data_IF_046363440868
#
_entry.id   IF_046363440868
#
_cell.length_a   1.000
_cell.length_b   1.000
_cell.length_c   1.000
_cell.angle_alpha   90.00
_cell.angle_beta   90.00
_cell.angle_gamma   90.00
#
_symmetry.space_group_name_H-M   'P 1'
#
loop_
_entity.id
_entity.type
_entity.pdbx_description
1 polymer ?
#
# COMPACT_ATOMS: atom_id res chain seq x y z
N UNK A 1 15.78 -3.83 1.48
CA UNK A 1 14.98 -3.61 0.09
C UNK A 1 13.88 -4.06 0.10
N UNK A 2 12.52 -3.72 -0.54
CA UNK A 2 11.76 -4.46 -1.14
C UNK A 2 12.01 -4.65 -2.39
N UNK A 3 12.77 -4.34 -3.53
CA UNK A 3 12.99 -4.25 -4.89
C UNK A 3 13.88 -5.27 -5.04
N UNK A 4 14.79 -6.00 -3.87
CA UNK A 4 15.73 -6.51 -4.06
C UNK A 4 16.17 -7.47 -5.19
N UNK A 5 15.50 -7.98 -5.81
CA UNK A 5 14.90 -9.44 -6.56
C UNK A 5 14.82 -8.95 -7.62
N UNK A 6 14.58 -7.28 -7.88
CA UNK A 6 13.82 -6.85 -9.52
C UNK A 6 14.86 -6.51 -9.70
N UNK A 7 15.72 -5.76 -8.83
CA UNK A 7 17.32 -4.83 -9.39
C UNK A 7 17.45 -3.63 -8.24
N UNK A 8 18.57 -2.92 -8.29
CA UNK A 8 19.07 -1.67 -7.59
C UNK A 8 18.35 -0.58 -8.03
N UNK A 9 17.56 -0.04 -7.08
CA UNK A 9 16.78 1.64 -7.20
C UNK A 9 17.98 2.45 -7.68
N UNK A 10 18.89 2.18 -7.39
CA UNK A 10 21.03 3.54 -7.67
C UNK A 10 20.71 3.35 -9.13
N UNK A 11 20.23 2.18 -9.79
CA UNK A 11 20.65 2.21 -11.14
C UNK A 11 20.33 3.32 -11.70
N UNK A 12 18.64 3.61 -11.91
CA UNK A 12 18.29 4.35 -12.25
C UNK A 12 18.18 5.94 -12.66
N UNK A 13 18.81 6.64 -13.64
CA UNK A 13 19.30 8.32 -13.54
C UNK A 13 17.35 9.46 -12.80
N UNK A 14 16.33 8.84 -12.99
CA UNK A 14 15.30 9.57 -12.69
C UNK A 14 14.37 8.56 -12.29
N UNK A 15 13.03 9.07 -11.65
CA UNK A 15 11.86 8.70 -10.93
C UNK A 15 10.89 7.84 -12.05
N UNK A 16 10.82 8.41 -13.58
CA UNK A 16 9.84 7.52 -14.34
C UNK A 16 10.62 6.67 -14.72
N UNK A 17 12.18 6.02 -14.98
CA UNK A 17 12.87 5.39 -15.25
C UNK A 17 12.71 3.90 -14.46
N UNK A 18 12.69 4.65 -13.06
CA UNK A 18 12.84 3.88 -11.49
C UNK A 18 11.32 3.10 -11.46
N UNK A 19 10.40 3.67 -11.73
CA UNK A 19 8.94 3.50 -11.96
C UNK A 19 8.70 2.33 -12.80
N UNK A 20 8.94 2.60 -14.24
CA UNK A 20 9.04 1.81 -15.17
C UNK A 20 9.27 0.81 -14.78
N UNK A 21 10.89 0.82 -14.71
CA UNK A 21 11.83 0.20 -14.96
C UNK A 21 12.02 -1.07 -13.94
N UNK A 22 11.68 -0.90 -12.98
CA UNK A 22 12.18 -1.77 -11.57
C UNK A 22 10.95 -1.86 -10.89
N UNK A 23 10.12 -0.68 -10.46
CA UNK A 23 8.94 -0.48 -8.90
C UNK A 23 7.87 -1.51 -9.96
N UNK A 24 6.92 -1.35 -11.19
CA UNK A 24 6.48 -1.90 -11.77
C UNK A 24 6.87 -3.66 -11.94
N UNK A 25 7.86 -3.62 -11.96
CA UNK A 25 7.95 -5.14 -11.72
C UNK A 25 7.71 -5.73 -10.68
N UNK A 26 7.85 -5.05 -9.38
CA UNK A 26 7.50 -5.97 -8.15
C UNK A 26 6.56 -6.45 -8.08
N UNK A 27 6.02 -7.41 -7.91
CA UNK A 27 4.79 -8.08 -7.82
C UNK A 27 3.87 -7.60 -6.10
N UNK A 28 2.90 -7.27 -6.26
CA UNK A 28 2.20 -6.85 -4.50
C UNK A 28 2.15 -8.09 -3.79
N UNK A 29 1.82 -9.57 -4.33
CA UNK A 29 2.00 -10.59 -3.68
C UNK A 29 3.72 -10.77 -2.57
N UNK A 30 4.67 -10.70 -3.65
CA UNK A 30 5.93 -10.70 -3.06
C UNK A 30 6.11 -9.62 -1.81
N UNK A 31 5.96 -8.03 -2.13
CA UNK A 31 6.09 -6.77 -1.18
C UNK A 31 4.94 -7.30 0.51
N UNK A 32 3.36 -8.04 -0.44
CA UNK A 32 2.58 -8.35 1.28
C UNK A 32 3.24 -9.45 1.88
N UNK A 33 4.08 -10.47 1.28
CA UNK A 33 4.36 -11.67 2.14
C UNK A 33 6.17 -11.34 2.55
N UNK A 34 6.45 -10.02 2.27
CA UNK A 34 8.16 -10.25 2.67
C UNK A 34 7.69 -8.97 3.91
N UNK A 35 6.37 -8.42 3.80
CA UNK A 35 5.97 -7.56 4.83
C UNK A 35 5.79 -8.48 6.06
N UNK A 36 4.86 -9.88 5.59
CA UNK A 36 4.76 -10.41 6.92
C UNK A 36 5.68 -11.01 7.74
N UNK A 37 7.01 -10.69 6.63
CA UNK A 37 7.88 -11.73 7.50
C UNK A 37 8.70 -10.63 7.96
N UNK A 38 8.80 -9.48 7.88
CA UNK A 38 8.94 -8.38 8.81
C UNK A 38 8.14 -8.34 10.19
N UNK A 39 6.93 -8.40 9.65
CA UNK A 39 6.20 -8.86 11.25
C UNK A 39 6.47 -9.80 12.21
N UNK A 40 6.78 -11.22 11.71
CA UNK A 40 7.21 -12.24 12.19
C UNK A 40 8.76 -12.23 12.57
N UNK A 41 9.12 -11.48 11.99
CA UNK A 41 10.70 -11.12 12.63
C UNK A 41 10.55 -10.16 13.52
N UNK A 42 10.12 -9.43 13.84
CA UNK A 42 9.67 -8.07 15.00
C UNK A 42 9.31 -8.81 16.25
N UNK A 43 8.23 -9.58 16.02
CA UNK A 43 7.87 -10.67 16.73
C UNK A 43 8.70 -11.54 17.62
N UNK A 44 9.83 -11.85 17.40
CA UNK A 44 11.03 -12.69 17.62
C UNK A 44 12.12 -11.19 17.67
N UNK A 45 11.88 -10.20 17.65
CA UNK A 45 13.19 -9.18 17.91
C UNK A 45 12.53 -8.00 18.69
N UNK A 46 11.78 -8.85 20.17
CA UNK A 46 11.16 -7.49 21.14
C UNK A 46 9.94 -6.58 20.51
N UNK A 47 9.39 -6.80 19.15
CA UNK A 47 8.37 -6.47 18.71
C UNK A 47 7.27 -6.92 19.28
N UNK A 48 6.10 -6.74 19.90
CA UNK A 48 4.78 -6.89 20.13
C UNK A 48 3.49 -7.05 19.22
N UNK A 49 3.29 -8.51 18.77
CA UNK A 49 2.31 -8.97 17.62
C UNK A 49 1.30 -8.25 17.71
N UNK A 50 0.59 -8.46 18.63
CA UNK A 50 -0.78 -7.39 19.38
C UNK A 50 -0.32 -5.94 18.59
N UNK A 51 0.40 -5.02 18.77
CA UNK A 51 0.58 -3.88 18.58
C UNK A 51 1.44 -3.51 17.10
N UNK A 52 0.95 -4.55 16.10
CA UNK A 52 1.62 -4.33 14.28
C UNK A 52 0.88 -3.11 14.07
N UNK A 53 1.97 -2.55 13.48
CA UNK A 53 1.23 -0.69 12.79
C UNK A 53 1.76 -0.90 11.69
N UNK A 54 1.10 -0.45 10.33
CA UNK A 54 2.11 0.60 9.01
C UNK A 54 1.62 1.50 8.75
N UNK A 55 3.13 2.31 8.62
CA UNK A 55 2.67 3.43 7.00
C UNK A 55 3.85 3.41 6.34
N UNK A 56 3.21 3.88 4.88
CA UNK A 56 4.26 4.05 3.98
C UNK A 56 3.85 5.00 2.94
N UNK A 57 4.78 5.77 1.95
CA UNK A 57 4.42 6.79 1.45
C UNK A 57 4.34 6.84 0.02
N UNK A 58 4.29 7.37 -0.97
CA UNK A 58 3.73 7.25 -2.03
C UNK A 58 3.29 5.78 -2.74
N UNK A 59 4.56 5.41 -3.59
CA UNK A 59 4.09 3.68 -3.64
C UNK A 59 3.74 2.51 -2.27
N UNK A 60 4.31 2.89 -1.40
CA UNK A 60 4.42 2.29 0.06
C UNK A 60 3.29 3.06 0.48
N UNK A 61 2.16 4.30 0.43
CA UNK A 61 1.36 4.39 0.56
C UNK A 61 0.11 3.60 -0.27
N UNK A 62 0.41 3.20 -1.44
CA UNK A 62 -0.28 1.98 -1.87
C UNK A 62 -0.24 0.99 -1.22
N UNK A 63 0.93 0.07 -0.97
CA UNK A 63 1.37 -0.67 -0.38
C UNK A 63 0.58 -0.80 0.94
N UNK A 64 0.24 0.25 1.79
CA UNK A 64 -0.34 0.17 2.95
C UNK A 64 -1.65 -0.10 3.14
N UNK A 65 -2.07 0.71 2.02
CA UNK A 65 -3.82 -0.08 1.49
C UNK A 65 -4.01 -1.27 1.71
N UNK A 66 -3.41 -1.98 0.49
CA UNK A 66 -3.04 -3.48 0.17
C UNK A 66 -2.95 -4.03 1.52
N UNK A 67 -1.51 -3.82 1.98
CA UNK A 67 -1.35 -4.22 3.51
C UNK A 67 -2.75 -4.86 4.21
N UNK A 68 -3.32 -3.36 4.90
CA UNK A 68 -4.31 -3.33 5.51
C UNK A 68 -5.86 -4.83 5.10
N UNK A 69 -5.38 -4.99 3.71
CA UNK A 69 -6.28 -5.88 3.20
C UNK A 69 -5.90 -7.30 3.73
N UNK A 70 -4.63 -7.44 3.69
CA UNK A 70 -3.85 -8.42 3.42
C UNK A 70 -3.39 -9.57 5.04
N UNK A 71 -3.04 -8.39 6.12
CA UNK A 71 -2.87 -8.97 7.21
C UNK A 71 -4.02 -8.89 8.26
N UNK A 72 -4.73 -9.98 8.79
CA UNK A 72 -5.19 -9.47 10.31
C UNK A 72 -5.18 -9.33 11.20
N UNK A 73 -3.81 -9.16 11.38
CA UNK A 73 -3.03 -8.95 13.09
C UNK A 73 -2.89 -7.79 13.01
N UNK A 74 -3.08 -6.78 11.88
CA UNK A 74 -2.40 -5.57 11.89
C UNK A 74 -3.49 -4.76 12.51
N UNK A 75 -3.06 -3.75 13.59
CA UNK A 75 -4.51 -2.76 14.72
C UNK A 75 -4.48 -1.40 13.72
N UNK A 76 -3.55 -0.91 12.85
CA UNK A 76 -3.74 0.37 11.87
C UNK A 76 -2.86 0.66 10.65
N UNK A 77 -3.35 1.31 10.11
CA UNK A 77 -2.44 1.51 8.88
C UNK A 77 -2.41 3.46 8.79
N UNK A 78 -1.35 4.00 8.23
CA UNK A 78 -1.86 5.16 7.81
C UNK A 78 -1.17 5.66 6.83
N UNK A 79 -1.88 5.37 5.50
CA UNK A 79 -1.28 5.60 4.11
C UNK A 79 -1.36 7.04 3.65
N UNK A 80 0.29 7.59 2.60
CA UNK A 80 0.53 8.62 2.74
C UNK A 80 0.59 8.56 1.06
N UNK A 81 -0.56 9.28 0.30
CA UNK A 81 -0.59 9.23 -1.24
C UNK A 81 -0.19 8.40 -2.03
N UNK A 82 -0.71 7.28 -1.51
CA UNK A 82 -1.06 6.23 -2.71
C UNK A 82 -1.62 6.14 -3.78
N UNK A 83 -1.25 5.56 -4.81
CA UNK A 83 -2.42 5.63 -5.64
C UNK A 83 -3.98 4.49 -5.25
N UNK A 84 -4.68 4.89 -5.79
CA UNK A 84 -5.86 4.67 -5.22
C UNK A 84 -6.73 4.02 -6.31
N UNK A 85 -6.72 4.24 -7.41
CA UNK A 85 -7.01 3.51 -8.73
C UNK A 85 -6.10 3.72 -9.90
N UNK A 86 -5.94 2.64 -10.85
CA UNK A 86 -5.13 2.46 -11.99
C UNK A 86 -5.27 1.36 -12.78
N UNK A 87 -4.35 0.96 -13.62
CA UNK A 87 -4.30 0.29 -14.54
C UNK A 87 -3.97 -0.94 -13.79
N UNK A 88 -4.88 -2.52 -13.73
CA UNK A 88 -4.14 -3.93 -13.38
C UNK A 88 -3.13 -4.11 -13.88
N UNK A 89 -2.16 -5.39 -13.69
CA UNK A 89 -1.74 -6.13 -14.37
C UNK A 89 -1.16 -7.32 -13.39
N UNK A 90 -0.29 -8.62 -14.29
CA UNK A 90 -0.10 -9.27 -13.36
C UNK A 90 0.73 -9.37 -12.11
N UNK A 91 1.35 -8.35 -11.89
CA UNK A 91 2.09 -8.06 -10.50
C UNK A 91 1.24 -7.39 -9.80
N UNK A 92 0.09 -6.42 -10.31
CA UNK A 92 -0.40 -5.40 -9.49
C UNK A 92 -1.79 -5.54 -9.78
N UNK A 93 -2.41 -6.77 -9.52
CA UNK A 93 -3.74 -7.13 -9.93
C UNK A 93 -4.91 -6.19 -9.21
N UNK A 94 -4.71 -5.59 -8.42
CA UNK A 94 -5.63 -5.00 -7.10
C UNK A 94 -5.24 -3.34 -6.62
N UNK A 95 -5.81 -2.70 -7.08
CA UNK A 95 -5.99 -0.92 -6.14
C UNK A 95 -6.51 -1.12 -5.02
N UNK A 96 -6.24 -0.07 -4.24
CA UNK A 96 -7.04 0.23 -3.01
C UNK A 96 -8.47 0.36 -2.60
N UNK A 97 -9.11 0.73 -4.15
CA UNK A 97 -10.56 0.43 -4.07
C UNK A 97 -11.13 -0.42 -4.55
N UNK A 98 -10.26 -1.72 -4.77
CA UNK A 98 -10.96 -3.40 -5.07
C UNK A 98 -10.68 -3.89 -3.83
N UNK A 99 -10.08 -3.44 -2.70
CA UNK A 99 -10.16 -3.92 -0.93
C UNK A 99 -10.58 -3.80 -0.28
N UNK A 100 -11.75 -2.29 -0.38
CA UNK A 100 -12.62 -1.54 0.60
C UNK A 100 -13.35 -2.93 1.80
N UNK A 101 -13.88 -3.38 1.25
CA UNK A 101 -14.40 -4.75 1.46
C UNK A 101 -13.70 -5.72 2.64
N UNK A 102 -12.29 -5.59 2.52
CA UNK A 102 -11.14 -6.92 2.83
C UNK A 102 -10.54 -6.23 4.02
N UNK A 103 -10.36 -4.84 4.22
CA UNK A 103 -10.05 -4.17 5.47
C UNK A 103 -10.19 -4.60 6.60
N UNK A 104 -8.45 -4.96 7.09
CA UNK A 104 -9.11 -5.99 8.52
C UNK A 104 -8.57 -4.44 9.70
N UNK A 105 -8.33 -3.63 9.32
CA UNK A 105 -7.39 -2.62 10.59
C UNK A 105 -8.03 -1.15 9.87
N UNK A 106 -8.16 -0.26 10.79
CA UNK A 106 -8.77 1.19 10.85
C UNK A 106 -7.50 1.38 9.53
N UNK A 107 -7.80 2.41 8.93
CA UNK A 107 -6.99 3.13 7.52
C UNK A 107 -6.91 4.52 8.14
N UNK A 108 -6.02 5.07 8.13
CA UNK A 108 -6.14 7.11 7.67
C UNK A 108 -5.15 7.33 6.30
N UNK A 109 -5.90 7.56 5.41
CA UNK A 109 -5.57 8.32 4.21
C UNK A 109 -4.92 9.63 4.17
N UNK A 110 -3.83 9.94 3.88
CA UNK A 110 -3.16 11.37 3.77
C UNK A 110 -2.62 12.05 2.46
N UNK A 111 -3.33 12.77 2.07
CA UNK A 111 -3.41 12.97 0.60
C UNK A 111 -3.73 14.72 0.23
N UNK A 112 -2.99 15.33 -0.77
CA UNK A 112 -2.49 16.42 -1.29
C UNK A 112 -3.68 16.69 -2.09
N UNK A 113 -4.73 17.85 -2.10
CA UNK A 113 -5.93 18.44 -2.73
C UNK A 113 -5.28 18.91 -3.97
N UNK A 114 -3.68 18.73 -4.22
CA UNK A 114 -3.05 19.77 -5.63
C UNK A 114 -2.22 18.28 -6.45
N UNK A 115 -2.28 17.48 -5.63
CA UNK A 115 -1.53 16.22 -6.10
C UNK A 115 -2.13 15.47 -7.59
N UNK A 116 -2.02 16.40 -8.44
CA UNK A 116 -2.61 15.52 -10.17
C UNK A 116 -2.18 14.48 -10.45
N UNK A 117 -1.44 13.56 -9.48
CA UNK A 117 -0.72 12.51 -9.96
C UNK A 117 -2.04 11.23 -9.29
N UNK A 118 -2.51 11.86 -8.23
CA UNK A 118 -3.99 10.92 -7.63
C UNK A 118 -5.09 12.65 -7.16
N UNK A 119 -5.82 12.32 -8.87
CA UNK A 119 -7.02 13.23 -8.64
C UNK A 119 -8.37 12.90 -7.67
N UNK A 120 -8.68 14.26 -7.16
CA UNK A 120 -9.84 14.24 -6.37
C UNK A 120 -10.60 13.14 -6.58
N UNK A 121 -11.11 12.90 -7.87
CA UNK A 121 -11.79 11.80 -8.63
C UNK A 121 -11.52 10.75 -8.17
N UNK A 122 -10.36 10.18 -8.05
CA UNK A 122 -9.71 8.83 -7.18
C UNK A 122 -9.92 8.81 -6.06
N UNK A 123 -9.87 9.70 -5.15
CA UNK A 123 -10.19 10.03 -3.95
C UNK A 123 -11.70 9.77 -3.65
N UNK A 124 -12.15 10.29 -4.44
CA UNK A 124 -13.86 10.49 -4.36
C UNK A 124 -14.44 8.87 -4.60
N UNK A 125 -13.82 8.57 -5.06
CA UNK A 125 -13.81 6.81 -6.00
C UNK A 125 -14.08 5.77 -4.75
N UNK A 126 -12.57 6.18 -3.64
CA UNK A 126 -11.95 5.62 -2.97
C UNK A 126 -12.93 6.17 -1.77
N UNK A 127 -13.56 6.89 -1.61
CA UNK A 127 -14.78 7.66 -0.32
C UNK A 127 -15.71 6.68 -0.80
N UNK A 128 -16.35 6.28 -1.47
CA UNK A 128 -17.44 5.96 -2.21
C UNK A 128 -17.30 4.26 -1.96
N UNK A 129 -16.06 3.54 -2.12
CA UNK A 129 -16.01 2.26 -2.16
C UNK A 129 -15.61 2.02 -0.30
N UNK A 130 -15.11 2.97 0.08
CA UNK A 130 -15.19 2.70 2.01
C UNK A 130 -16.29 2.89 2.79
N UNK A 131 -17.61 3.64 2.06
CA UNK A 131 -18.29 3.83 2.61
C UNK A 131 -19.46 3.03 2.25
N UNK A 132 -19.14 2.14 0.91
CA UNK A 132 -20.08 0.91 0.67
C UNK A 132 -19.95 0.04 1.47
N UNK A 133 -18.51 -0.54 1.72
CA UNK A 133 -18.08 -1.32 2.55
C UNK A 133 -17.96 -1.15 4.08
N UNK A 134 -18.89 -0.55 4.56
CA UNK A 134 -19.04 0.10 5.90
C UNK A 134 -17.35 -0.02 6.89
N UNK A 135 -16.33 0.72 6.31
CA UNK A 135 -14.87 0.40 6.27
C UNK A 135 -14.64 1.07 7.60
N UNK A 136 -13.98 0.98 8.60
CA UNK A 136 -13.39 1.92 9.64
C UNK A 136 -12.19 2.36 8.74
N UNK A 137 -12.26 3.73 7.84
CA UNK A 137 -11.19 4.32 7.09
C UNK A 137 -11.58 5.64 6.96
N UNK A 138 -10.83 6.73 7.10
CA UNK A 138 -11.05 8.18 6.69
C UNK A 138 -9.78 8.49 5.62
N UNK A 139 -10.24 9.24 4.79
CA UNK A 139 -9.46 9.68 3.66
C UNK A 139 -9.84 11.13 2.93
#
# INVERSE_FOLDING_TARGET
ELYFREGDPNDFADIPTLLSGLVAKVPDSQVLADLDHVASWASRNGGDVHRLMITGFCWGGRITWLYAAHNPQLKAAVAWYGKLTGDKSLNSPKQPVDIATDLNAPVLGLYGGLDNSIPQESVETMRQALRAANAKAEI
#
